data_IF_917920927947
#
_entry.id   IF_917920927947
#
_cell.length_a   1.000
_cell.length_b   1.000
_cell.length_c   1.000
_cell.angle_alpha   90.00
_cell.angle_beta   90.00
_cell.angle_gamma   90.00
#
_symmetry.space_group_name_H-M   'P 1'
#
loop_
_entity.id
_entity.type
_entity.pdbx_description
1 polymer ?
#
# COMPACT_ATOMS: atom_id res chain seq x y z
N UNK A 1 -14.48 -34.16 -47.00
CA UNK A 1 -15.99 -34.36 -45.78
C UNK A 1 -15.55 -32.89 -45.01
N UNK A 2 -16.27 -31.82 -44.62
CA UNK A 2 -15.90 -30.38 -44.00
C UNK A 2 -16.19 -31.17 -42.10
N UNK A 3 -15.49 -31.07 -41.76
CA UNK A 3 -15.71 -31.32 -39.95
C UNK A 3 -15.01 -29.92 -39.23
N UNK A 4 -15.96 -28.89 -39.15
CA UNK A 4 -16.00 -28.15 -37.98
C UNK A 4 -15.68 -28.32 -36.93
N UNK A 5 -15.24 -28.00 -35.97
CA UNK A 5 -14.69 -28.38 -34.90
C UNK A 5 -14.43 -26.79 -34.03
N UNK A 6 -14.97 -26.72 -32.81
CA UNK A 6 -15.28 -25.22 -32.44
C UNK A 6 -14.43 -24.79 -31.39
N UNK A 7 -13.54 -23.71 -31.89
CA UNK A 7 -13.03 -22.37 -31.20
C UNK A 7 -13.63 -22.12 -29.85
N UNK A 8 -13.45 -23.26 -28.75
CA UNK A 8 -14.38 -22.90 -27.03
C UNK A 8 -13.12 -21.55 -26.85
N UNK A 9 -13.66 -20.67 -26.97
CA UNK A 9 -13.22 -19.28 -26.04
C UNK A 9 -13.29 -19.40 -25.13
N UNK A 10 -12.49 -20.06 -24.23
CA UNK A 10 -12.66 -19.52 -22.21
C UNK A 10 -12.21 -18.26 -22.49
N UNK A 11 -13.80 -17.68 -21.58
CA UNK A 11 -13.23 -16.46 -21.17
C UNK A 11 -12.97 -16.62 -19.78
N UNK A 12 -11.36 -16.61 -19.54
CA UNK A 12 -10.69 -15.95 -18.47
C UNK A 12 -11.54 -14.51 -17.86
N UNK A 13 -12.67 -15.17 -16.59
CA UNK A 13 -13.16 -13.55 -15.74
C UNK A 13 -11.79 -13.86 -15.05
N UNK A 14 -11.22 -12.79 -15.21
CA UNK A 14 -10.37 -12.38 -13.87
C UNK A 14 -11.22 -11.52 -13.06
N UNK A 15 -11.39 -12.82 -12.21
CA UNK A 15 -11.93 -12.30 -10.74
C UNK A 15 -11.39 -11.01 -10.06
N UNK A 16 -11.48 -9.98 -9.94
CA UNK A 16 -10.98 -8.82 -8.91
C UNK A 16 -9.94 -9.76 -7.06
N UNK A 17 -9.48 -10.43 -7.34
CA UNK A 17 -8.78 -10.37 -6.11
C UNK A 17 -8.62 -8.93 -5.19
N UNK A 18 -9.59 -9.15 -4.46
CA UNK A 18 -9.52 -7.70 -3.41
C UNK A 18 -7.71 -7.85 -3.27
N UNK A 19 -7.04 -7.16 -3.90
CA UNK A 19 -6.03 -6.54 -3.19
C UNK A 19 -5.75 -5.67 -2.44
N UNK A 20 -4.87 -5.29 -1.53
CA UNK A 20 -4.68 -4.07 -0.76
C UNK A 20 -4.09 -3.06 -1.88
N UNK A 21 -4.96 -1.91 -1.73
CA UNK A 21 -4.75 -0.67 -2.47
C UNK A 21 -3.53 0.33 -2.21
N UNK A 22 -2.98 1.13 -4.07
CA UNK A 22 -2.27 2.11 -3.24
C UNK A 22 -2.54 3.03 -4.11
N UNK A 23 -3.87 3.89 -3.46
CA UNK A 23 -4.94 5.33 -4.29
C UNK A 23 -4.26 6.21 -3.97
N UNK A 24 -4.58 7.16 -4.68
CA UNK A 24 -3.73 8.34 -4.97
C UNK A 24 -4.32 9.42 -3.47
N UNK A 25 -3.22 10.23 -2.95
CA UNK A 25 -3.42 11.24 -1.93
C UNK A 25 -4.58 12.20 -2.02
N UNK A 26 -5.69 12.12 -1.15
CA UNK A 26 -6.97 12.45 -1.03
C UNK A 26 -6.91 13.35 0.58
N UNK A 27 -8.07 12.89 0.80
CA UNK A 27 -8.52 13.07 2.13
C UNK A 27 -7.94 12.13 3.08
N UNK A 28 -7.78 11.14 2.75
CA UNK A 28 -6.95 9.91 3.81
C UNK A 28 -5.58 10.74 4.07
N UNK A 29 -5.41 11.46 3.25
CA UNK A 29 -3.49 11.71 2.80
C UNK A 29 -3.38 13.31 4.19
N UNK A 30 -4.16 13.76 5.19
CA UNK A 30 -4.26 14.43 5.44
C UNK A 30 -3.62 14.73 6.62
N UNK A 31 -2.75 15.74 6.54
CA UNK A 31 -1.79 15.61 7.65
C UNK A 31 -2.32 15.80 9.37
N UNK A 32 -3.30 16.14 9.75
CA UNK A 32 -4.37 15.93 10.87
C UNK A 32 -4.44 13.84 11.11
N UNK A 33 -3.77 13.41 10.13
CA UNK A 33 -3.91 12.10 10.54
C UNK A 33 -2.39 11.02 10.61
N UNK A 34 -1.20 11.94 10.51
CA UNK A 34 0.05 11.90 10.81
C UNK A 34 -0.13 11.51 12.23
N UNK A 35 0.29 10.17 12.40
CA UNK A 35 0.47 9.61 13.87
C UNK A 35 1.54 10.34 15.19
N UNK A 36 0.97 11.17 16.11
CA UNK A 36 2.27 11.37 16.92
C UNK A 36 3.40 10.43 17.64
N UNK A 37 4.06 10.57 18.07
CA UNK A 37 5.10 12.07 17.25
C UNK A 37 5.60 11.75 15.99
N UNK A 38 5.80 12.93 15.15
CA UNK A 38 5.98 12.72 13.42
C UNK A 38 7.36 11.67 13.36
N UNK A 39 8.13 12.74 14.23
CA UNK A 39 9.51 11.67 14.15
C UNK A 39 9.68 9.80 14.15
N UNK A 40 8.73 9.66 15.35
CA UNK A 40 8.51 8.47 15.41
C UNK A 40 7.58 7.37 14.54
N UNK A 41 6.96 8.49 13.87
CA UNK A 41 5.65 7.52 12.38
C UNK A 41 6.15 8.28 11.12
N UNK A 42 7.52 8.80 11.29
CA UNK A 42 7.97 9.35 9.70
C UNK A 42 9.62 8.98 9.42
N UNK A 43 9.24 8.06 8.32
CA UNK A 43 10.92 7.29 7.81
C UNK A 43 10.98 7.50 6.86
N UNK A 44 12.19 8.09 6.57
CA UNK A 44 12.71 8.81 4.66
C UNK A 44 13.81 7.22 4.55
N UNK A 45 13.62 7.18 3.10
CA UNK A 45 14.82 6.00 2.33
C UNK A 45 15.19 6.83 1.14
N UNK A 46 15.86 6.53 0.59
CA UNK A 46 16.62 6.30 -1.04
C UNK A 46 17.29 7.98 -0.87
N UNK A 47 18.13 8.37 -0.08
CA UNK A 47 18.44 9.76 0.42
C UNK A 47 17.68 10.64 0.24
N UNK A 48 16.13 10.49 0.77
CA UNK A 48 15.36 11.53 1.18
C UNK A 48 14.05 11.77 0.18
N UNK A 49 14.38 10.52 -1.35
CA UNK A 49 13.31 10.41 -2.45
C UNK A 49 11.94 9.79 -1.49
N UNK A 50 12.07 9.08 -0.89
CA UNK A 50 10.73 8.49 -0.79
C UNK A 50 10.80 8.56 0.62
N UNK A 51 9.62 9.20 1.39
CA UNK A 51 9.30 8.75 2.73
C UNK A 51 7.77 8.31 3.07
N UNK A 52 7.64 7.67 3.82
CA UNK A 52 6.34 7.10 4.14
C UNK A 52 6.05 7.74 6.06
N UNK A 53 5.04 7.74 6.08
CA UNK A 53 4.47 7.98 6.94
C UNK A 53 3.33 6.98 7.87
N UNK A 54 3.11 6.86 8.93
CA UNK A 54 1.73 6.18 9.30
C UNK A 54 0.99 7.00 9.65
N UNK A 55 -0.39 6.94 8.89
CA UNK A 55 -1.49 7.55 9.23
C UNK A 55 -3.00 6.73 9.72
N UNK A 56 -3.73 7.39 11.19
CA UNK A 56 -4.61 7.23 11.75
C UNK A 56 -5.70 7.89 11.52
N UNK A 57 -6.95 7.51 10.47
CA UNK A 57 -8.17 8.01 10.23
C UNK A 57 -9.19 8.33 11.63
N UNK A 58 -8.60 7.59 12.49
CA UNK A 58 -9.47 7.38 13.46
C UNK A 58 -10.55 6.92 13.44
N UNK A 59 -11.22 6.62 12.13
CA UNK A 59 -12.62 5.79 12.24
C UNK A 59 -12.74 5.52 10.67
N UNK A 60 -12.80 3.81 10.06
CA UNK A 60 -13.72 2.82 11.02
C UNK A 60 -12.44 2.45 11.61
N UNK A 61 -12.50 2.09 13.28
CA UNK A 61 -11.29 1.61 14.36
C UNK A 61 -10.90 0.69 13.47
N UNK A 62 -11.74 -0.65 13.12
CA UNK A 62 -11.51 -1.82 12.41
C UNK A 62 -10.25 -1.44 11.40
N UNK A 63 -10.29 -0.53 10.53
CA UNK A 63 -9.70 0.25 9.70
C UNK A 63 -8.91 1.31 9.52
N UNK A 64 -8.49 1.81 10.44
CA UNK A 64 -8.27 3.50 10.38
C UNK A 64 -7.08 3.47 10.02
N UNK A 65 -6.04 2.23 10.36
CA UNK A 65 -4.45 2.94 9.78
C UNK A 65 -3.85 2.78 8.75
N UNK A 66 -3.27 3.71 7.85
CA UNK A 66 -2.99 3.66 6.52
C UNK A 66 -1.13 3.69 6.29
N UNK A 67 -0.60 3.56 4.95
CA UNK A 67 0.72 3.88 4.84
C UNK A 67 0.64 5.38 3.68
N UNK A 68 0.49 6.49 4.45
CA UNK A 68 1.81 7.30 4.00
C UNK A 68 2.96 7.16 2.76
N UNK A 69 2.68 7.43 1.05
CA UNK A 69 3.78 6.79 0.59
C UNK A 69 4.12 8.46 -0.31
N UNK A 70 5.24 8.93 0.01
CA UNK A 70 5.73 10.21 -1.02
C UNK A 70 7.13 9.01 -1.87
N UNK A 71 6.82 9.76 -3.00
CA UNK A 71 8.04 8.70 -3.90
C UNK A 71 8.01 8.92 -5.15
N UNK A 72 9.10 9.10 -5.72
CA UNK A 72 9.73 9.52 -7.38
C UNK A 72 8.28 8.61 -7.72
N UNK A 73 8.04 8.79 -9.45
CA UNK A 73 9.00 10.14 -9.78
C UNK A 73 8.07 11.32 -9.76
N UNK A 74 9.28 12.50 -9.99
CA UNK A 74 8.89 13.79 -9.83
C UNK A 74 8.57 14.18 -10.79
N UNK A 75 6.72 15.05 -10.45
CA UNK A 75 6.21 15.84 -11.37
C UNK A 75 6.98 16.85 -12.13
N UNK A 76 6.77 18.24 -13.10
CA UNK A 76 7.20 18.96 -13.56
C UNK A 76 7.63 20.18 -12.88
N UNK A 77 6.85 19.84 -12.00
CA UNK A 77 6.94 21.34 -10.74
C UNK A 77 8.19 20.29 -9.65
N UNK A 78 8.57 19.14 -9.47
CA UNK A 78 8.97 18.66 -8.64
C UNK A 78 8.66 18.22 -7.35
N UNK A 79 6.72 18.01 -7.26
CA UNK A 79 6.27 17.63 -6.51
C UNK A 79 6.68 15.72 -6.82
N UNK A 80 6.34 15.12 -5.62
CA UNK A 80 6.42 13.74 -5.33
C UNK A 80 5.32 12.83 -5.82
N UNK A 81 4.90 11.65 -6.44
CA UNK A 81 3.78 10.89 -6.59
C UNK A 81 3.60 10.81 -4.71
N UNK A 82 2.34 10.40 -4.70
CA UNK A 82 1.53 10.49 -3.35
C UNK A 82 0.43 9.66 -3.75
N UNK A 83 0.69 8.35 -2.95
CA UNK A 83 -0.02 7.59 -2.84
C UNK A 83 -0.17 7.31 -1.01
N UNK A 84 -1.55 6.59 -0.73
CA UNK A 84 -1.61 5.87 0.46
C UNK A 84 -2.07 4.21 0.45
N UNK A 85 -1.73 3.40 1.24
CA UNK A 85 -1.47 1.96 1.44
C UNK A 85 -2.56 1.51 2.18
N UNK A 86 -4.03 1.28 1.50
CA UNK A 86 -5.30 0.96 2.11
C UNK A 86 -5.36 -0.72 1.71
N UNK A 87 -5.83 -1.15 2.76
CA UNK A 87 -6.66 -3.02 2.51
C UNK A 87 -7.64 -2.56 1.38
N UNK A 88 -8.46 -1.65 1.47
CA UNK A 88 -9.28 -1.50 0.24
C UNK A 88 -9.45 0.32 0.49
N UNK A 89 -9.90 0.82 -0.67
CA UNK A 89 -10.67 2.33 -0.71
C UNK A 89 -11.16 2.85 0.33
N UNK A 90 -10.29 3.66 1.09
CA UNK A 90 -10.58 4.56 2.04
C UNK A 90 -10.60 3.78 3.31
N UNK A 91 -10.54 2.38 3.40
CA UNK A 91 -10.53 1.34 4.96
C UNK A 91 -9.12 1.12 4.49
N UNK A 92 -8.33 1.37 5.58
CA UNK A 92 -6.74 0.75 6.04
C UNK A 92 -7.13 -0.65 7.00
N UNK A 93 -5.74 -0.78 7.61
CA UNK A 93 -5.68 -2.04 8.34
C UNK A 93 -6.35 -1.67 9.97
N UNK A 94 -6.18 -2.82 10.74
CA UNK A 94 -6.66 -2.67 11.93
C UNK A 94 -5.57 -2.43 12.85
N UNK A 95 -4.55 -2.74 12.25
CA UNK A 95 -3.62 -2.32 12.97
C UNK A 95 -1.70 -2.13 12.36
N UNK A 96 -0.88 -1.39 12.74
CA UNK A 96 0.45 -1.30 12.01
C UNK A 96 1.33 -0.88 12.83
N UNK A 97 1.95 -1.83 12.81
CA UNK A 97 3.76 -1.45 14.01
C UNK A 97 4.92 -0.84 12.94
N UNK A 98 4.76 0.55 12.90
CA UNK A 98 5.42 0.82 12.34
C UNK A 98 7.21 1.61 12.55
N UNK A 99 7.08 1.02 14.05
CA UNK A 99 8.15 0.76 14.82
C UNK A 99 9.19 -0.46 14.04
N UNK A 100 8.38 -1.19 13.53
CA UNK A 100 9.71 -2.48 12.84
C UNK A 100 9.39 -2.70 11.34
N UNK A 101 8.72 -1.57 10.95
CA UNK A 101 9.18 -1.16 9.51
C UNK A 101 10.48 -1.33 9.15
N UNK A 102 10.45 -2.25 8.00
CA UNK A 102 11.62 -3.21 7.70
C UNK A 102 11.48 -2.62 5.85
N UNK A 103 13.26 -2.22 5.35
CA UNK A 103 13.35 -2.24 3.81
C UNK A 103 14.34 -2.16 3.15
N UNK A 104 13.83 -3.20 2.02
CA UNK A 104 14.80 -4.09 0.78
C UNK A 104 15.18 -3.71 -0.44
N UNK A 105 16.37 -3.34 -0.89
CA UNK A 105 16.19 -2.69 -2.03
C UNK A 105 16.61 -4.17 -3.28
N UNK A 106 16.38 -3.72 -4.35
CA UNK A 106 16.67 -4.75 -5.42
C UNK A 106 16.35 -3.90 -6.81
N UNK A 107 17.30 -3.97 -7.54
CA UNK A 107 17.81 -3.04 -8.74
C UNK A 107 16.44 -3.23 -10.00
N UNK A 108 16.27 -4.40 -9.77
CA UNK A 108 14.68 -4.90 -10.85
C UNK A 108 13.60 -4.24 -10.98
N UNK A 109 13.41 -4.33 -9.45
CA UNK A 109 12.16 -4.33 -9.00
C UNK A 109 11.70 -3.03 -7.91
N UNK A 110 12.30 -2.69 -7.00
CA UNK A 110 12.19 -1.58 -6.57
C UNK A 110 12.96 -1.54 -5.31
N UNK A 111 12.51 -0.36 -4.07
CA UNK A 111 12.16 -0.37 -3.12
C UNK A 111 11.00 -1.55 -2.07
N UNK A 112 11.36 -1.88 -1.64
CA UNK A 112 10.39 -3.26 -1.03
C UNK A 112 10.14 -3.07 0.79
N UNK A 113 9.24 -3.11 1.21
CA UNK A 113 8.60 -2.42 2.50
C UNK A 113 8.16 -3.48 3.01
N UNK A 114 8.43 -3.86 4.27
CA UNK A 114 7.40 -4.94 5.36
C UNK A 114 7.43 -4.40 6.73
N UNK A 115 6.31 -4.39 6.51
CA UNK A 115 5.80 -4.16 8.07
C UNK A 115 4.78 -5.09 8.91
N UNK A 116 5.19 -5.10 9.93
CA UNK A 116 4.10 -6.29 10.72
C UNK A 116 2.72 -5.32 10.53
N UNK A 117 1.52 -5.76 11.07
CA UNK A 117 0.33 -5.36 11.27
C UNK A 117 -0.78 -6.48 11.49
N UNK A 118 -2.17 -5.64 11.18
CA UNK A 118 -3.50 -6.75 11.65
C UNK A 118 -4.37 -6.12 10.52
N UNK A 119 -5.35 -7.25 10.28
CA UNK A 119 -6.71 -6.74 9.55
C UNK A 119 -7.57 -7.26 10.15
N UNK A 120 -8.98 -6.32 10.34
CA UNK A 120 -9.85 -6.61 10.64
C UNK A 120 -10.65 -8.04 9.95
N UNK A 121 -11.70 -9.03 11.24
CA UNK A 121 -11.94 -10.15 10.72
C UNK A 121 -13.02 -10.17 11.86
N UNK A 122 -14.11 -11.24 11.33
CA UNK A 122 -15.67 -11.45 12.15
C UNK A 122 -15.41 -12.25 12.97
N UNK A 123 -13.74 -12.43 13.92
CA UNK A 123 -13.94 -13.31 15.18
C UNK A 123 -13.29 -12.20 16.08
N UNK A 124 -12.75 -13.03 17.09
CA UNK A 124 -12.82 -12.40 18.04
C UNK A 124 -11.70 -11.37 18.35
N UNK A 125 -10.99 -11.07 17.61
CA UNK A 125 -10.05 -10.25 17.12
C UNK A 125 -9.01 -10.07 15.52
N UNK A 126 -8.30 -9.20 15.45
CA UNK A 126 -7.87 -8.98 14.47
C UNK A 126 -6.58 -9.81 13.97
N UNK A 127 -6.82 -10.17 12.61
CA UNK A 127 -5.92 -11.29 12.17
C UNK A 127 -4.39 -10.37 11.84
N UNK A 128 -3.63 -10.81 12.36
CA UNK A 128 -1.90 -10.42 12.22
C UNK A 128 -1.36 -10.68 10.83
N UNK A 129 -0.75 -9.52 10.22
CA UNK A 129 -0.40 -10.12 8.74
C UNK A 129 0.89 -9.42 8.82
N UNK A 130 1.54 -9.30 7.59
CA UNK A 130 2.80 -8.07 7.03
C UNK A 130 2.09 -7.86 6.36
N UNK A 131 2.32 -6.77 6.04
CA UNK A 131 2.03 -5.87 4.73
C UNK A 131 2.96 -5.51 4.05
N UNK A 132 2.93 -6.00 3.07
CA UNK A 132 4.24 -5.86 1.74
C UNK A 132 3.72 -4.95 0.86
N UNK A 133 4.95 -3.52 0.47
CA UNK A 133 4.80 -2.94 -0.82
C UNK A 133 5.79 -2.63 -1.35
N UNK A 134 6.00 -2.55 -2.44
CA UNK A 134 6.81 -2.46 -3.09
C UNK A 134 6.90 -1.19 -4.42
N UNK A 135 7.89 -0.19 -4.04
CA UNK A 135 8.00 0.85 -5.06
C UNK A 135 9.07 1.00 -6.28
N UNK A 136 8.73 1.11 -7.14
CA UNK A 136 9.72 0.88 -8.20
C UNK A 136 9.42 2.62 -8.87
N UNK A 137 10.57 3.15 -8.21
CA UNK A 137 10.82 4.44 -8.21
C UNK A 137 11.02 5.36 -9.51
N UNK A 138 11.57 4.79 -10.76
CA UNK A 138 11.80 4.73 -12.11
C UNK A 138 10.10 4.85 -12.72
N UNK A 139 9.12 3.95 -12.42
CA UNK A 139 8.03 4.05 -13.15
C UNK A 139 6.87 5.04 -12.36
N UNK A 140 7.45 4.61 -11.12
CA UNK A 140 6.05 5.25 -10.03
C UNK A 140 5.07 3.78 -9.53
N UNK A 141 5.31 2.69 -10.19
CA UNK A 141 4.36 1.67 -9.66
C UNK A 141 4.92 1.29 -8.38
N UNK A 142 3.79 0.93 -7.49
CA UNK A 142 3.59 0.39 -6.53
C UNK A 142 2.94 -0.93 -6.40
N UNK A 143 3.37 -1.64 -6.25
CA UNK A 143 2.91 -3.31 -5.82
C UNK A 143 2.66 -3.80 -4.32
N UNK A 144 1.08 -3.90 -3.94
CA UNK A 144 0.83 -3.90 -2.46
C UNK A 144 0.46 -5.44 -2.48
N UNK A 145 0.89 -5.86 -1.21
CA UNK A 145 0.15 -7.57 -0.77
C UNK A 145 0.37 -7.64 0.46
N UNK A 146 -0.29 -8.93 1.15
CA UNK A 146 -0.32 -9.20 2.46
C UNK A 146 0.75 -10.69 2.49
N UNK A 147 1.20 -10.70 3.41
CA UNK A 147 1.39 -11.99 4.16
C UNK A 147 1.27 -12.51 5.23
#
# INVERSE_FOLDING_TARGET
MRMLFAVVLAALFATPASAQVAEECDWVASARAIVEPWEANTKTFSNGKVRLALLDTVEPAAGALHILVLSPPFGETGERQCRVISMSKGIGFAGIDFKQLDASYDPSTGLTFSVPGSVAYDGPGPVPKIIVFTVNQATGDIIVGLK
#
